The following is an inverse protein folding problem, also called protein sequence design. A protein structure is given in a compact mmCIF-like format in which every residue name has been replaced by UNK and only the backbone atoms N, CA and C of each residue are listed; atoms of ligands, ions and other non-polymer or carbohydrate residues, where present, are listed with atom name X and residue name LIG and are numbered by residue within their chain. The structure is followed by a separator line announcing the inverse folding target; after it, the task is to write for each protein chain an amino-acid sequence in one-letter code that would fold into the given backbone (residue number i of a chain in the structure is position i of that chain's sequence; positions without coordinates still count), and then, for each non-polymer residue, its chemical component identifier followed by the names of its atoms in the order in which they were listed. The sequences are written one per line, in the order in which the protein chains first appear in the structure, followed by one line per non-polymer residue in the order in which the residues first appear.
data_IF_844932504652
#
_entry.id   IF_844932504652
#
_cell.length_a   1.000
_cell.length_b   1.000
_cell.length_c   1.000
_cell.angle_alpha   90.00
_cell.angle_beta   90.00
_cell.angle_gamma   90.00
#
_symmetry.space_group_name_H-M   'P 1'
#
loop_
_entity.id
_entity.type
_entity.pdbx_description
1 polymer ?
#
# COMPACT_ATOMS: atom_id res chain seq x y z
N UNK A 1 5.37 -21.30 -30.01
CA UNK A 1 4.18 -20.75 -29.80
C UNK A 1 3.60 -19.85 -28.94
N UNK A 2 3.36 -18.80 -29.05
CA UNK A 2 2.97 -17.45 -28.90
C UNK A 2 1.77 -17.32 -27.89
N UNK A 3 1.85 -17.04 -26.80
CA UNK A 3 0.68 -17.16 -25.88
C UNK A 3 0.17 -15.35 -25.90
N UNK A 4 -1.14 -15.44 -26.54
CA UNK A 4 -1.48 -13.84 -26.75
C UNK A 4 -2.45 -13.35 -25.66
N UNK A 5 -2.30 -12.73 -24.39
CA UNK A 5 -2.72 -12.65 -23.45
C UNK A 5 -3.14 -10.57 -23.16
N UNK A 6 -2.83 -10.48 -23.94
CA UNK A 6 -3.61 -8.80 -23.79
C UNK A 6 -4.80 -8.57 -23.80
N UNK A 7 -5.65 -9.22 -24.52
CA UNK A 7 -7.33 -9.46 -24.35
C UNK A 7 -7.70 -9.34 -22.75
N UNK A 8 -6.77 -10.53 -22.30
CA UNK A 8 -7.18 -11.13 -20.86
C UNK A 8 -7.70 -9.10 -19.90
N UNK A 9 -8.41 -9.26 -19.01
CA UNK A 9 -9.03 -8.22 -17.43
C UNK A 9 -7.83 -8.80 -16.90
N UNK A 10 -7.47 -7.75 -16.75
CA UNK A 10 -6.38 -7.90 -15.36
C UNK A 10 -6.99 -7.83 -13.64
N UNK A 11 -6.63 -8.35 -12.96
CA UNK A 11 -6.61 -8.30 -11.40
C UNK A 11 -5.63 -8.13 -10.66
N UNK A 12 -5.56 -6.99 -10.02
CA UNK A 12 -4.66 -6.62 -9.30
C UNK A 12 -4.77 -7.40 -7.80
N UNK A 13 -4.28 -8.24 -7.22
CA UNK A 13 -4.68 -9.14 -6.64
C UNK A 13 -4.16 -8.61 -4.78
N UNK A 14 -3.01 -7.38 -5.24
CA UNK A 14 -2.85 -6.82 -3.71
C UNK A 14 -2.70 -5.56 -4.20
N UNK A 15 -2.81 -3.92 -4.53
CA UNK A 15 -2.51 -2.72 -3.40
C UNK A 15 -2.91 -2.26 -2.21
N UNK A 16 -2.70 -0.86 -2.49
CA UNK A 16 -3.20 0.01 -2.02
C UNK A 16 -4.14 0.96 -1.83
N UNK A 17 -5.24 1.82 -1.06
CA UNK A 17 -5.88 3.01 -1.63
C UNK A 17 -4.74 4.16 -1.68
N UNK A 18 -5.25 5.48 -2.53
CA UNK A 18 -5.18 6.43 -2.70
C UNK A 18 -6.12 7.02 -3.22
N UNK A 19 -5.90 8.55 -2.23
CA UNK A 19 -6.50 9.89 -2.96
C UNK A 19 -5.52 10.91 -2.81
N UNK A 20 -5.05 11.23 -3.98
CA UNK A 20 -3.72 12.03 -4.07
C UNK A 20 -4.11 13.11 -5.37
N UNK A 21 -5.28 13.67 -5.27
CA UNK A 21 -5.52 14.19 -6.41
C UNK A 21 -4.64 15.68 -6.32
N UNK A 22 -4.26 16.34 -7.17
CA UNK A 22 -3.78 17.61 -7.60
C UNK A 22 -2.38 17.18 -7.98
N UNK A 23 -1.99 18.47 -8.47
CA UNK A 23 -0.56 18.54 -9.31
C UNK A 23 0.65 18.05 -8.04
N UNK A 24 1.60 17.13 -8.69
CA UNK A 24 2.99 16.84 -8.20
C UNK A 24 3.92 17.07 -8.73
N UNK A 25 4.80 17.85 -7.68
CA UNK A 25 6.47 18.11 -7.98
C UNK A 25 6.75 16.85 -8.57
N UNK A 26 8.05 17.33 -9.81
CA UNK A 26 9.10 15.87 -10.55
C UNK A 26 9.47 15.27 -9.08
N UNK A 27 9.87 15.44 -8.14
CA UNK A 27 10.44 14.71 -6.75
C UNK A 27 9.37 13.96 -6.07
N UNK A 28 8.34 14.72 -5.64
CA UNK A 28 7.31 13.89 -5.38
C UNK A 28 6.65 12.32 -5.96
N UNK A 29 6.96 13.05 -7.65
CA UNK A 29 6.16 11.70 -8.50
C UNK A 29 7.61 10.78 -8.44
N UNK A 30 8.83 11.18 -8.17
CA UNK A 30 9.69 10.04 -8.11
C UNK A 30 9.61 9.60 -6.82
N UNK A 31 9.43 9.90 -5.57
CA UNK A 31 9.46 9.41 -4.27
C UNK A 31 7.86 8.73 -4.06
N UNK A 32 7.05 8.39 -5.12
CA UNK A 32 5.54 7.87 -5.25
C UNK A 32 6.23 6.15 -5.53
N UNK A 33 7.41 6.10 -6.37
CA UNK A 33 8.39 4.86 -6.69
C UNK A 33 8.82 4.25 -5.84
N UNK A 34 8.17 3.53 -4.74
CA UNK A 34 8.14 2.77 -3.75
C UNK A 34 9.52 1.28 -4.29
N UNK A 35 9.88 0.73 -5.29
CA UNK A 35 10.84 -0.30 -5.29
C UNK A 35 12.48 0.06 -5.27
N UNK A 36 13.07 1.04 -4.83
CA UNK A 36 14.39 1.44 -4.62
C UNK A 36 14.97 1.45 -3.29
N UNK A 37 14.38 1.08 -2.35
CA UNK A 37 14.83 1.05 -0.59
C UNK A 37 13.98 2.55 0.12
N UNK A 38 14.32 2.35 1.00
CA UNK A 38 13.82 3.66 2.25
C UNK A 38 14.08 5.06 1.68
N UNK A 39 13.30 5.21 1.97
CA UNK A 39 13.08 7.16 1.57
C UNK A 39 13.30 8.24 2.43
N UNK A 40 13.68 9.20 2.18
CA UNK A 40 14.42 10.04 3.12
C UNK A 40 14.28 10.07 4.93
N UNK A 41 12.89 9.89 4.72
CA UNK A 41 12.05 9.68 6.44
C UNK A 41 12.34 8.07 6.87
N UNK A 42 12.91 7.15 6.22
CA UNK A 42 13.61 5.80 6.68
C UNK A 42 15.29 5.93 6.77
N UNK A 43 15.39 7.14 6.24
CA UNK A 43 17.28 7.26 6.32
C UNK A 43 17.21 7.77 7.63
N UNK A 44 16.61 8.93 7.81
CA UNK A 44 16.88 9.93 8.84
C UNK A 44 16.65 9.07 9.75
N UNK A 45 15.52 8.17 10.18
CA UNK A 45 15.05 7.64 11.34
C UNK A 45 16.34 6.18 11.67
N UNK A 46 17.08 5.85 10.52
CA UNK A 46 18.82 5.36 10.36
C UNK A 46 19.28 6.24 11.26
N UNK A 47 19.71 7.77 10.89
CA UNK A 47 20.41 8.44 11.97
C UNK A 47 21.29 9.01 10.87
N UNK A 48 21.00 8.96 9.53
CA UNK A 48 21.85 9.97 8.46
C UNK A 48 20.95 11.24 8.57
N UNK A 49 21.88 12.31 8.65
CA UNK A 49 21.40 13.91 8.56
C UNK A 49 20.13 13.88 7.50
N UNK A 50 19.00 14.75 7.92
CA UNK A 50 18.01 15.35 6.81
C UNK A 50 19.14 16.66 5.75
N UNK A 51 19.34 16.35 4.62
CA UNK A 51 20.14 16.97 4.23
C UNK A 51 19.81 16.84 2.70
N UNK A 52 20.47 17.85 1.97
CA UNK A 52 20.27 17.89 0.31
C UNK A 52 21.00 16.71 -0.38
N UNK A 53 22.24 16.31 0.34
CA UNK A 53 23.09 15.48 -0.33
C UNK A 53 22.26 14.02 -0.32
N UNK A 54 21.46 13.77 1.01
CA UNK A 54 20.46 12.65 1.39
C UNK A 54 19.36 12.65 0.17
N UNK A 55 18.50 13.62 0.16
CA UNK A 55 17.57 13.70 -1.21
C UNK A 55 17.77 13.48 -2.37
N UNK A 56 18.81 14.34 -2.74
CA UNK A 56 19.87 13.73 -3.95
C UNK A 56 20.24 12.21 -4.26
N UNK A 57 20.79 11.55 -3.35
CA UNK A 57 21.14 10.87 -3.17
C UNK A 57 19.68 9.41 -3.53
N UNK A 58 18.84 9.56 -2.53
CA UNK A 58 17.37 9.05 -2.77
C UNK A 58 17.01 9.12 -4.51
N UNK A 59 16.95 10.52 -4.36
CA UNK A 59 16.48 10.49 -6.13
C UNK A 59 16.84 10.17 -6.69
N UNK A 60 18.23 10.13 -6.53
CA UNK A 60 19.03 9.13 -7.47
C UNK A 60 19.09 8.11 -8.14
N UNK A 61 19.35 7.16 -6.58
CA UNK A 61 18.97 6.03 -6.84
C UNK A 61 17.51 5.62 -7.74
N UNK A 62 16.47 5.84 -6.67
CA UNK A 62 14.71 6.09 -7.52
C UNK A 62 15.27 6.23 -9.08
N UNK A 63 15.25 7.17 -9.74
CA UNK A 63 15.85 7.45 -11.00
C UNK A 63 16.33 6.74 -12.04
N UNK A 64 17.30 6.30 -11.15
CA UNK A 64 18.10 4.98 -11.87
C UNK A 64 17.47 3.27 -11.43
N UNK A 65 16.80 3.24 -10.83
CA UNK A 65 16.08 2.03 -10.82
C UNK A 65 15.46 2.09 -12.19
N UNK A 66 15.71 0.62 -12.97
CA UNK A 66 14.85 0.06 -14.04
C UNK A 66 13.77 0.31 -14.61
N UNK A 67 13.29 -0.54 -13.24
CA UNK A 67 11.50 -0.15 -13.24
C UNK A 67 11.00 1.74 -13.48
N UNK A 68 11.29 2.04 -13.02
CA UNK A 68 10.88 3.79 -12.70
C UNK A 68 11.53 4.16 -14.33
N UNK A 69 12.88 3.95 -14.81
CA UNK A 69 12.98 3.66 -16.30
C UNK A 69 12.11 3.80 -17.44
N UNK A 70 11.73 2.24 -17.15
CA UNK A 70 10.47 1.45 -17.84
C UNK A 70 8.87 2.39 -17.65
N UNK A 71 9.04 2.72 -16.65
CA UNK A 71 7.80 3.17 -16.41
C UNK A 71 7.46 4.67 -16.80
N UNK A 72 8.62 5.51 -17.10
CA UNK A 72 8.59 7.30 -17.43
C UNK A 72 8.35 6.49 -19.17
N UNK A 73 8.89 5.56 -19.57
CA UNK A 73 8.74 5.20 -20.97
C UNK A 73 7.12 4.86 -21.04
N UNK A 74 6.71 4.18 -20.31
CA UNK A 74 5.34 3.50 -20.87
C UNK A 74 4.54 4.89 -20.16
N UNK A 75 4.63 5.75 -19.47
CA UNK A 75 3.59 6.82 -18.67
C UNK A 75 4.10 7.94 -20.33
N UNK A 76 5.21 8.20 -21.64
CA UNK A 76 5.44 9.15 -22.33
C UNK A 76 4.57 8.29 -23.56
N UNK A 77 5.10 7.56 -23.46
CA UNK A 77 3.87 6.40 -24.84
C UNK A 77 2.12 6.86 -24.58
N UNK A 78 1.77 6.55 -23.39
CA UNK A 78 0.53 6.34 -23.05
C UNK A 78 0.11 8.17 -23.21
N UNK A 79 0.59 9.38 -22.72
CA UNK A 79 0.65 10.36 -22.63
C UNK A 79 1.11 10.90 -24.23
N UNK A 80 1.32 10.16 -24.96
CA UNK A 80 2.40 10.77 -26.78
C UNK A 80 3.32 12.27 -26.42
N UNK A 81 3.70 12.14 -25.17
CA UNK A 81 4.94 13.10 -24.87
C UNK A 81 6.32 12.29 -24.70
N UNK A 82 7.64 13.41 -24.94
CA UNK A 82 8.76 12.43 -25.04
C UNK A 82 9.30 12.02 -23.70
N UNK A 83 10.28 10.36 -23.80
CA UNK A 83 10.35 10.19 -22.33
C UNK A 83 11.66 10.72 -21.27
N UNK A 84 10.70 11.85 -20.91
CA UNK A 84 11.62 12.76 -20.26
C UNK A 84 10.83 12.89 -18.56
N UNK A 85 11.18 13.03 -17.70
CA UNK A 85 10.63 12.78 -16.61
C UNK A 85 9.87 14.18 -16.48
N UNK A 86 10.47 15.31 -16.42
CA UNK A 86 9.75 16.65 -16.47
C UNK A 86 8.35 16.83 -17.33
N UNK A 87 8.44 16.03 -18.50
CA UNK A 87 7.07 15.86 -19.28
C UNK A 87 6.19 15.24 -18.99
N UNK A 88 6.74 14.00 -18.76
CA UNK A 88 5.67 12.92 -18.00
C UNK A 88 5.05 13.62 -17.06
N UNK A 89 5.49 13.92 -15.87
CA UNK A 89 5.24 15.21 -14.93
C UNK A 89 4.13 16.34 -15.26
N UNK A 90 4.55 17.02 -16.33
CA UNK A 90 3.50 17.71 -16.22
C UNK A 90 2.19 17.48 -17.22
N UNK A 91 2.57 16.56 -18.38
CA UNK A 91 1.80 15.71 -18.87
C UNK A 91 0.46 15.14 -18.13
N UNK A 92 1.08 14.30 -17.15
CA UNK A 92 0.53 13.72 -15.96
C UNK A 92 -0.42 15.09 -15.05
N UNK A 93 0.21 16.03 -14.65
CA UNK A 93 -0.56 17.13 -14.28
C UNK A 93 -1.81 17.88 -14.70
N UNK A 94 -1.59 17.60 -16.32
CA UNK A 94 -2.30 18.58 -17.09
C UNK A 94 -3.65 17.29 -16.86
N UNK A 95 -3.59 16.01 -17.34
CA UNK A 95 -4.00 14.75 -17.13
C UNK A 95 -5.05 14.84 -15.94
N UNK A 96 -4.32 15.10 -14.67
CA UNK A 96 -5.10 14.62 -13.34
C UNK A 96 -5.95 15.76 -13.04
N UNK A 97 -6.18 16.76 -13.55
CA UNK A 97 -6.78 18.04 -13.81
C UNK A 97 -8.81 17.11 -13.62
N UNK A 98 -8.72 16.72 -14.63
CA UNK A 98 -10.04 15.34 -14.13
C UNK A 98 -9.41 14.00 -13.91
N UNK A 99 -9.34 14.34 -12.66
CA UNK A 99 -8.48 12.99 -11.97
C UNK A 99 -9.23 11.50 -12.01
N UNK A 100 -11.00 11.54 -12.51
CA UNK A 100 -11.75 10.46 -12.38
C UNK A 100 -11.74 9.57 -14.34
N UNK A 101 -10.82 10.98 -14.57
CA UNK A 101 -11.11 9.77 -16.11
C UNK A 101 -9.89 10.00 -16.24
N UNK A 102 -8.83 10.92 -15.68
CA UNK A 102 -7.41 10.23 -15.94
C UNK A 102 -6.68 8.91 -15.81
N UNK A 103 -7.66 8.59 -14.14
CA UNK A 103 -7.79 7.46 -13.23
C UNK A 103 -8.46 6.18 -14.59
N UNK A 104 -9.39 6.48 -14.75
CA UNK A 104 -10.34 5.31 -16.07
C UNK A 104 -9.38 5.14 -16.85
N UNK A 105 -8.57 5.91 -17.91
CA UNK A 105 -7.97 6.41 -19.13
C UNK A 105 -6.84 5.26 -18.75
N UNK A 106 -5.72 5.38 -17.19
CA UNK A 106 -4.58 4.37 -17.11
C UNK A 106 -4.97 3.20 -17.10
N UNK A 107 -6.11 3.11 -16.38
CA UNK A 107 -6.54 1.69 -15.76
C UNK A 107 -6.92 1.00 -16.87
N UNK A 108 -8.01 1.81 -17.93
CA UNK A 108 -8.06 0.81 -19.43
C UNK A 108 -7.15 0.53 -20.19
N UNK A 109 -6.08 1.52 -20.06
CA UNK A 109 -4.65 1.33 -20.96
C UNK A 109 -4.15 -0.33 -20.77
N UNK A 110 -4.33 -0.52 -19.25
CA UNK A 110 -3.68 -1.89 -18.95
C UNK A 110 -4.50 -3.12 -18.25
N UNK A 111 -6.01 -2.44 -18.93
CA UNK A 111 -7.33 -3.58 -19.09
C UNK A 111 -7.21 -3.76 -17.39
N UNK A 112 -6.91 -2.65 -16.54
CA UNK A 112 -7.26 -3.50 -15.17
C UNK A 112 -8.72 -3.05 -14.58
N UNK A 113 -9.33 -4.24 -14.48
CA UNK A 113 -10.60 -4.52 -14.33
C UNK A 113 -11.22 -4.76 -12.48
N UNK A 114 -10.05 -5.16 -11.86
CA UNK A 114 -10.56 -5.21 -10.88
C UNK A 114 -9.18 -4.53 -9.32
N UNK A 115 -9.62 -4.47 -8.22
CA UNK A 115 -8.25 -4.32 -7.43
C UNK A 115 -8.56 -4.42 -5.92
N UNK A 116 -7.42 -5.62 -5.76
CA UNK A 116 -8.07 -6.45 -3.95
C UNK A 116 -7.05 -4.81 -3.09
N UNK A 117 -8.06 -4.34 -2.58
CA UNK A 117 -7.25 -3.17 -2.25
C UNK A 117 -7.20 -3.59 -0.36
N UNK A 118 -6.02 -4.07 0.36
CA UNK A 118 -5.52 -3.45 1.69
C UNK A 118 -5.50 -1.81 2.38
N UNK A 119 -6.43 -1.87 2.75
CA UNK A 119 -7.38 -0.86 3.53
C UNK A 119 -6.38 -0.02 4.55
N UNK A 120 -5.49 -1.22 5.46
CA UNK A 120 -4.91 -1.00 6.60
C UNK A 120 -3.61 -0.36 6.23
N UNK A 121 -3.21 0.37 5.10
CA UNK A 121 -2.25 1.72 4.67
C UNK A 121 -2.96 2.45 3.23
N UNK A 122 -2.63 3.04 3.44
CA UNK A 122 -2.01 3.98 4.67
C UNK A 122 -2.54 4.60 5.53
N UNK A 123 -2.05 4.45 6.99
CA UNK A 123 -2.51 5.12 7.77
C UNK A 123 -2.44 6.98 8.20
N UNK A 124 -3.56 8.16 8.56
CA UNK A 124 -4.59 7.18 8.87
C UNK A 124 -5.43 6.49 7.59
N UNK A 125 -6.59 5.29 7.67
CA UNK A 125 -7.07 4.48 6.44
C UNK A 125 -8.02 5.63 5.79
N UNK A 126 -7.63 5.66 4.24
CA UNK A 126 -8.82 6.28 3.22
C UNK A 126 -10.15 5.09 3.48
N UNK A 127 -11.22 6.19 3.57
CA UNK A 127 -12.42 5.81 3.67
C UNK A 127 -12.48 4.95 2.32
N UNK A 128 -13.53 3.40 2.55
CA UNK A 128 -13.49 2.89 1.44
C UNK A 128 -14.50 2.94 0.04
N UNK A 129 -15.45 3.83 0.98
CA UNK A 129 -17.03 4.02 -0.03
C UNK A 129 -16.32 5.37 -0.76
N UNK A 130 -15.79 6.44 -0.52
CA UNK A 130 -14.68 7.70 -1.36
C UNK A 130 -14.07 6.82 -2.14
N UNK A 131 -13.08 5.89 -2.08
CA UNK A 131 -12.03 5.50 -2.76
C UNK A 131 -13.17 4.47 -4.04
N UNK A 132 -14.21 3.75 -3.39
CA UNK A 132 -14.85 3.34 -4.31
C UNK A 132 -15.06 4.32 -5.71
N UNK A 133 -15.67 5.33 -4.77
CA UNK A 133 -16.51 6.47 -5.69
C UNK A 133 -15.22 7.28 -7.27
N UNK A 134 -13.79 6.82 -6.20
CA UNK A 134 -12.76 7.80 -7.25
C UNK A 134 -12.35 7.19 -8.01
N UNK A 135 -12.86 5.62 -7.80
CA UNK A 135 -11.85 4.85 -8.75
C UNK A 135 -12.35 4.03 -10.22
N UNK A 136 -12.05 3.96 -11.40
CA UNK A 136 -12.77 3.46 -11.97
C UNK A 136 -12.61 1.92 -12.44
N UNK A 137 -12.51 1.28 -11.74
CA UNK A 137 -12.33 -0.41 -11.45
C UNK A 137 -13.00 -0.55 -10.23
N UNK A 138 -13.25 -2.32 -9.91
CA UNK A 138 -14.01 -2.48 -9.55
C UNK A 138 -13.29 -3.36 -7.69
N UNK A 139 -13.50 -2.42 -6.84
CA UNK A 139 -12.43 -2.53 -5.81
C UNK A 139 -13.20 -3.94 -4.48
N UNK A 140 -12.30 -4.63 -4.43
CA UNK A 140 -12.63 -5.69 -3.20
C UNK A 140 -11.87 -5.44 -2.12
N UNK A 141 -11.96 -4.67 -0.91
CA UNK A 141 -11.74 -4.17 -0.06
C UNK A 141 -11.21 -5.32 0.91
N UNK A 142 -9.96 -5.69 1.58
CA UNK A 142 -9.17 -6.63 2.28
C UNK A 142 -8.77 -5.86 3.50
N UNK A 143 -9.10 -6.56 4.97
CA UNK A 143 -8.88 -6.13 6.31
C UNK A 143 -7.45 -6.44 6.61
N UNK A 144 -6.49 -5.59 7.04
CA UNK A 144 -5.46 -6.00 7.54
C UNK A 144 -5.10 -5.95 8.94
N UNK A 145 -4.97 -7.17 9.62
CA UNK A 145 -5.15 -7.07 11.26
C UNK A 145 -4.34 -6.92 12.10
N UNK A 146 -2.94 -6.26 11.27
CA UNK A 146 -2.47 -5.63 12.41
C UNK A 146 -2.04 -4.44 13.16
N UNK A 147 -3.40 -3.65 12.32
CA UNK A 147 -3.85 -1.93 13.02
C UNK A 147 -4.52 -2.09 14.21
N UNK A 148 -5.53 -3.15 14.25
CA UNK A 148 -6.29 -4.16 15.44
C UNK A 148 -5.34 -4.64 16.02
N UNK A 149 -4.42 -5.51 15.82
CA UNK A 149 -3.76 -6.22 16.99
C UNK A 149 -2.81 -4.59 18.07
N UNK A 150 -2.32 -3.93 17.06
CA UNK A 150 -1.76 -2.55 17.81
C UNK A 150 -3.09 -1.66 18.61
N UNK A 151 -4.05 -1.74 18.63
CA UNK A 151 -4.94 -0.98 18.99
C UNK A 151 -5.26 -2.05 20.21
N UNK A 152 -5.33 -3.12 20.26
CA UNK A 152 -5.88 -3.78 21.27
C UNK A 152 -4.74 -4.31 22.62
N UNK A 153 -3.85 -4.29 21.60
CA UNK A 153 -2.48 -4.11 22.90
C UNK A 153 -2.26 -3.12 23.58
N UNK A 154 -2.40 -1.93 22.90
CA UNK A 154 -2.64 -0.70 23.65
C UNK A 154 -3.49 -0.77 24.77
N UNK A 155 -4.88 -1.36 24.64
CA UNK A 155 -6.05 -1.04 25.92
C UNK A 155 -5.62 -1.58 26.96
N UNK A 156 -6.19 -1.23 28.02
CA UNK A 156 -6.23 -1.86 29.38
C UNK A 156 -6.95 -3.14 29.55
N UNK A 157 -6.98 -4.22 29.08
CA UNK A 157 -7.77 -5.39 28.74
C UNK A 157 -6.95 -6.54 28.97
N UNK A 158 -7.56 -7.76 29.58
CA UNK A 158 -7.00 -8.89 29.73
C UNK A 158 -6.93 -9.79 28.72
N UNK A 159 -6.47 -10.86 28.56
CA UNK A 159 -5.97 -12.08 27.22
C UNK A 159 -7.06 -12.37 26.78
N UNK A 160 -7.81 -12.70 27.61
CA UNK A 160 -9.25 -13.26 27.30
C UNK A 160 -10.33 -11.99 26.78
N UNK A 161 -10.23 -11.27 26.87
CA UNK A 161 -11.12 -9.79 26.39
C UNK A 161 -10.36 -9.17 24.69
N UNK A 162 -9.08 -9.23 25.07
CA UNK A 162 -8.26 -8.98 23.86
C UNK A 162 -8.81 -10.00 22.64
N UNK A 163 -8.68 -11.93 22.69
CA UNK A 163 -8.99 -12.49 21.83
C UNK A 163 -10.85 -12.68 21.65
N UNK A 164 -11.71 -12.00 22.55
CA UNK A 164 -12.65 -12.03 22.32
C UNK A 164 -12.79 -11.10 21.53
N UNK A 165 -12.43 -9.51 21.38
CA UNK A 165 -12.33 -8.51 20.08
C UNK A 165 -11.90 -8.75 19.18
N UNK A 166 -10.86 -9.31 19.00
CA UNK A 166 -9.87 -9.87 18.07
C UNK A 166 -10.81 -10.71 16.86
N UNK A 167 -11.59 -11.64 17.64
CA UNK A 167 -12.31 -12.39 17.31
C UNK A 167 -13.62 -12.00 16.64
N UNK A 168 -14.45 -10.85 17.18
CA UNK A 168 -15.55 -10.41 17.06
C UNK A 168 -15.20 -9.29 16.16
N UNK A 169 -14.48 -8.92 16.21
CA UNK A 169 -14.19 -7.47 14.61
C UNK A 169 -13.84 -8.39 13.53
N UNK A 170 -13.03 -9.73 13.55
CA UNK A 170 -12.44 -10.50 12.23
C UNK A 170 -13.94 -10.59 11.69
N UNK A 171 -15.10 -11.22 12.43
CA UNK A 171 -16.16 -11.97 12.56
C UNK A 171 -17.02 -10.79 11.62
N UNK A 172 -16.90 -9.16 12.19
CA UNK A 172 -17.89 -8.14 11.73
C UNK A 172 -17.32 -7.63 10.67
N UNK A 173 -15.95 -7.88 10.08
CA UNK A 173 -15.49 -6.96 9.42
C UNK A 173 -15.88 -7.58 7.72
N UNK A 174 -15.76 -9.15 8.08
CA UNK A 174 -16.17 -9.93 6.92
C UNK A 174 -17.90 -10.38 6.96
N UNK A 175 -18.41 -9.96 7.76
CA UNK A 175 -19.93 -10.52 7.59
C UNK A 175 -20.71 -9.03 7.50
N UNK A 176 -19.93 -8.01 8.18
CA UNK A 176 -21.10 -6.60 8.04
C UNK A 176 -20.41 -5.46 7.63
N UNK A 177 -19.34 -5.40 7.11
CA UNK A 177 -18.59 -4.58 6.89
C UNK A 177 -18.54 -4.30 5.60
N UNK A 178 -18.36 -5.43 4.65
CA UNK A 178 -18.14 -5.23 3.21
C UNK A 178 -16.55 -5.84 3.15
N UNK A 179 -15.75 -6.55 3.83
CA UNK A 179 -14.82 -7.16 3.58
C UNK A 179 -14.20 -8.67 2.99
N UNK A 180 -13.79 -8.91 2.00
CA UNK A 180 -13.74 -9.84 1.18
C UNK A 180 -12.19 -10.56 1.66
N UNK A 181 -11.42 -10.77 2.56
CA UNK A 181 -10.27 -10.98 3.25
C UNK A 181 -9.71 -10.25 4.17
N UNK A 182 -8.64 -11.29 4.64
CA UNK A 182 -7.64 -10.56 6.19
C UNK A 182 -6.41 -10.39 4.76
N UNK A 183 -5.51 -9.59 5.52
CA UNK A 183 -3.64 -9.09 5.45
C UNK A 183 -3.50 -9.49 6.44
N UNK A 184 -2.22 -10.48 6.45
CA UNK A 184 -1.32 -10.13 7.75
C UNK A 184 0.09 -9.23 6.70
N UNK A 185 0.67 -8.39 7.25
CA UNK A 185 2.34 -7.82 7.81
C UNK A 185 2.82 -8.71 8.66
N UNK A 186 2.83 -9.58 9.37
CA UNK A 186 3.80 -10.06 9.88
C UNK A 186 5.24 -10.81 9.75
N UNK A 187 5.42 -11.06 8.42
CA UNK A 187 6.65 -11.10 7.63
C UNK A 187 7.79 -10.11 7.81
N UNK A 188 7.16 -8.67 8.16
CA UNK A 188 7.70 -7.10 8.27
C UNK A 188 7.98 -7.10 10.29
N UNK A 189 7.43 -7.69 10.65
CA UNK A 189 7.81 -7.55 12.38
C UNK A 189 8.46 -8.67 12.64
N UNK A 190 8.38 -10.20 12.57
CA UNK A 190 8.84 -11.55 13.22
C UNK A 190 9.32 -12.50 12.04
N UNK A 191 9.11 -12.22 10.72
CA UNK A 191 9.32 -12.85 9.58
C UNK A 191 8.25 -13.90 9.13
N UNK A 192 8.39 -14.81 8.02
CA UNK A 192 7.52 -15.85 7.92
C UNK A 192 7.64 -16.95 8.73
N UNK A 193 8.56 -17.61 9.38
CA UNK A 193 9.24 -18.61 10.50
C UNK A 193 8.10 -19.02 11.40
N UNK A 194 6.80 -19.05 11.10
CA UNK A 194 5.39 -18.73 11.70
C UNK A 194 5.14 -20.74 12.39
N UNK A 195 5.94 -21.06 13.27
CA UNK A 195 5.43 -21.91 14.02
C UNK A 195 3.94 -22.27 14.35
N UNK A 196 3.53 -23.29 14.61
CA UNK A 196 2.31 -23.58 15.29
C UNK A 196 2.39 -23.27 16.51
N UNK A 197 2.35 -22.13 17.52
CA UNK A 197 2.55 -22.20 18.81
C UNK A 197 2.06 -23.39 19.47
N UNK A 198 3.52 -24.25 20.33
CA UNK A 198 3.48 -25.20 20.60
C UNK A 198 2.55 -25.30 21.75
N UNK A 199 0.75 -25.78 21.68
CA UNK A 199 -0.06 -26.58 22.32
C UNK A 199 0.07 -26.28 23.69
N UNK A 200 0.12 -25.02 24.35
CA UNK A 200 -0.25 -24.46 25.76
C UNK A 200 -1.15 -23.25 24.91
N UNK A 201 -2.39 -23.43 25.96
CA UNK A 201 -3.06 -21.96 26.07
C UNK A 201 -2.65 -20.59 26.38
N UNK A 202 -1.18 -20.46 26.99
CA UNK A 202 -1.04 -19.80 27.29
C UNK A 202 -0.10 -18.92 27.48
N UNK A 203 0.60 -19.10 25.87
CA UNK A 203 1.51 -18.42 25.22
C UNK A 203 1.25 -17.30 24.69
N UNK A 204 -0.34 -17.22 24.38
CA UNK A 204 -0.84 -15.43 23.72
C UNK A 204 -0.46 -14.76 25.37
N UNK A 205 -1.04 -14.85 26.08
CA UNK A 205 -0.65 -14.42 28.05
C UNK A 205 -0.03 -13.99 28.03
N UNK A 206 1.22 -15.01 28.28
CA UNK A 206 2.46 -14.55 28.00
C UNK A 206 3.31 -13.41 27.16
N UNK A 207 2.76 -13.32 25.69
CA UNK A 207 3.55 -12.50 24.98
C UNK A 207 2.94 -11.18 25.15
N UNK A 208 1.27 -11.04 25.38
CA UNK A 208 0.70 -9.87 25.83
C UNK A 208 1.46 -9.26 27.28
N UNK A 209 1.69 -10.51 28.37
CA UNK A 209 2.37 -9.51 29.62
C UNK A 209 3.85 -9.41 29.21
N UNK A 210 4.64 -10.15 28.87
CA UNK A 210 6.19 -9.52 28.00
C UNK A 210 5.52 -8.34 27.54
N UNK A 211 4.91 -8.07 26.26
CA UNK A 211 5.20 -6.92 25.66
C UNK A 211 4.66 -5.08 26.55
N UNK A 212 3.50 -5.92 27.07
CA UNK A 212 2.78 -4.54 28.40
C UNK A 212 4.24 -4.74 28.97
N UNK A 213 5.10 -5.39 29.90
CA UNK A 213 6.46 -5.10 30.41
C UNK A 213 7.70 -4.49 29.92
N UNK A 214 7.31 -4.13 28.59
CA UNK A 214 8.45 -3.28 27.27
C UNK A 214 9.22 -4.40 27.31
N UNK A 215 9.68 -5.48 26.80
CA UNK A 215 10.08 -6.88 26.11
C UNK A 215 9.74 -6.50 24.79
#
# INVERSE_FOLDING_TARGET
MTIELSHLPAVDVHCHPFLDPGEMSVERFVDAFSFSGGGVPFMTAGGLPHDQALIDEVQGVRRNALYHRYAIRQLARFFGCAPVLAEVVAARNAASRDYANYTKALYGACGLATLVTDFGYPLPAVDVDAFKAEIAAQVIPIYRIEPLIVELLAAPIGWAEFKRRYDETIVDVIQNQGFYGLKSVIAYRTGLDVSPLSRTPDQGLQALDAIRRGL
#
